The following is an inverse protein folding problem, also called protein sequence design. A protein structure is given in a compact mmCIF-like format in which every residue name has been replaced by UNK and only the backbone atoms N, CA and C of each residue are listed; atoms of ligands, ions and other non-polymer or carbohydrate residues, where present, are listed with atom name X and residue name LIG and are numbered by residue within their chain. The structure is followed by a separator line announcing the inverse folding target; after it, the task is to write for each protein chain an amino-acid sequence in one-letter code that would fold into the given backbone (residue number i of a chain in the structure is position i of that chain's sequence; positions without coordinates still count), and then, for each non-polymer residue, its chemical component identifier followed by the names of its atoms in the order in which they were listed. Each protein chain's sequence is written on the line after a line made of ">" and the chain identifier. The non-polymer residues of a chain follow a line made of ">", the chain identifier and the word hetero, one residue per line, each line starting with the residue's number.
data_IF_396196067849
#
_entry.id   IF_396196067849
#
_cell.length_a   1.000
_cell.length_b   1.000
_cell.length_c   1.000
_cell.angle_alpha   90.00
_cell.angle_beta   90.00
_cell.angle_gamma   90.00
#
_symmetry.space_group_name_H-M   'P 1'
#
loop_
_entity.id
_entity.type
_entity.pdbx_description
1 polymer ?
#
# COMPACT_ATOMS: atom_id res chain seq x y z
N UNK A 1 8.76 -7.19 4.67
CA UNK A 1 7.17 -6.36 3.92
C UNK A 1 8.01 -5.02 3.84
N UNK A 2 7.68 -4.08 2.80
CA UNK A 2 7.91 -2.30 2.51
C UNK A 2 9.04 -2.38 1.86
N UNK A 3 9.70 -3.18 1.34
CA UNK A 3 10.83 -2.66 0.59
C UNK A 3 10.78 -2.24 -0.84
N UNK A 4 9.41 -2.53 -1.37
CA UNK A 4 8.83 -1.89 -2.58
C UNK A 4 7.98 -1.37 -2.79
N UNK A 5 7.20 -1.45 -1.62
CA UNK A 5 5.78 -1.12 -1.32
C UNK A 5 5.28 -1.55 -0.10
N UNK A 6 4.38 -0.48 0.77
CA UNK A 6 4.02 -0.73 2.07
C UNK A 6 2.64 -0.81 1.97
N UNK A 7 2.33 -2.22 2.40
CA UNK A 7 1.23 -2.75 1.66
C UNK A 7 0.91 -3.65 3.17
N UNK A 8 -0.73 -4.13 3.11
CA UNK A 8 -1.10 -5.08 4.07
C UNK A 8 -2.31 -5.90 3.56
N UNK A 9 -1.74 -7.34 3.28
CA UNK A 9 -2.77 -8.64 2.65
C UNK A 9 -3.59 -8.75 3.45
N UNK A 10 -4.86 -8.91 3.09
CA UNK A 10 -5.37 -10.15 3.99
C UNK A 10 -6.33 -11.01 2.83
N UNK A 11 -5.97 -12.49 2.83
CA UNK A 11 -6.39 -13.17 2.47
C UNK A 11 -7.65 -14.24 3.12
N UNK A 12 -8.95 -14.49 2.37
CA UNK A 12 -10.27 -15.27 3.38
C UNK A 12 -10.84 -15.92 2.29
N UNK A 13 -11.83 -16.83 2.76
CA UNK A 13 -13.07 -16.96 2.24
C UNK A 13 -14.54 -16.18 2.36
N UNK A 14 -15.41 -16.16 1.18
CA UNK A 14 -16.14 -15.78 1.61
C UNK A 14 -17.67 -16.04 0.35
N UNK A 15 -18.46 -16.46 0.75
CA UNK A 15 -20.04 -17.09 -0.46
C UNK A 15 -18.73 -18.04 -0.92
N UNK A 16 -18.28 -18.98 -0.46
CA UNK A 16 -17.50 -20.04 -1.81
C UNK A 16 -16.64 -19.75 -2.49
N UNK A 17 -16.12 -18.11 -2.60
CA UNK A 17 -14.67 -17.73 -3.30
C UNK A 17 -13.81 -17.55 -2.07
N UNK A 18 -12.55 -17.73 -2.97
CA UNK A 18 -11.27 -17.15 -2.39
C UNK A 18 -11.24 -15.88 -2.55
N UNK A 19 -10.92 -14.76 -1.34
CA UNK A 19 -10.58 -13.42 -1.85
C UNK A 19 -9.13 -13.06 -1.64
N UNK A 20 -8.67 -11.97 -2.03
CA UNK A 20 -7.45 -11.10 -1.75
C UNK A 20 -7.60 -9.74 -1.81
N UNK A 21 -7.35 -9.29 -0.82
CA UNK A 21 -7.62 -7.47 -0.52
C UNK A 21 -5.76 -7.06 -0.04
N UNK A 22 -5.56 -6.21 -0.75
CA UNK A 22 -4.32 -5.18 -0.59
C UNK A 22 -4.79 -3.93 -0.18
N UNK A 23 -3.84 -3.60 1.02
CA UNK A 23 -4.62 -2.04 1.73
C UNK A 23 -3.36 -1.44 1.60
N UNK A 24 -2.82 -0.47 0.67
CA UNK A 24 -1.75 0.21 0.41
C UNK A 24 -1.43 1.53 1.42
N UNK A 25 -0.67 1.99 2.01
CA UNK A 25 0.19 2.89 2.65
C UNK A 25 1.15 3.44 2.26
N UNK A 26 2.02 3.18 1.23
CA UNK A 26 2.58 3.63 0.63
C UNK A 26 2.79 2.81 -1.12
N UNK A 27 2.60 3.23 -1.89
CA UNK A 27 3.34 2.75 -2.85
C UNK A 27 4.44 2.24 -3.47
N UNK A 28 4.97 3.26 -3.78
CA UNK A 28 6.44 2.81 -4.19
C UNK A 28 6.66 3.33 -5.55
N UNK A 29 5.87 4.21 -5.80
CA UNK A 29 5.74 5.06 -7.26
C UNK A 29 5.23 3.93 -8.84
N UNK A 30 4.04 3.28 -8.00
CA UNK A 30 3.79 2.16 -8.41
C UNK A 30 2.13 3.17 -8.51
N UNK A 31 1.08 2.28 -9.50
CA UNK A 31 -0.22 2.65 -10.09
C UNK A 31 -1.19 1.87 -8.96
N UNK A 32 -0.66 1.92 -7.71
CA UNK A 32 -1.62 1.04 -6.94
C UNK A 32 -2.55 2.07 -6.28
N UNK A 33 -4.17 1.91 -6.17
CA UNK A 33 -4.77 1.92 -5.17
C UNK A 33 -4.97 1.92 -3.66
N UNK A 34 -5.74 2.66 -3.42
CA UNK A 34 -5.80 2.58 -1.67
C UNK A 34 -6.05 1.17 -1.17
N UNK A 35 -6.88 0.90 -1.59
CA UNK A 35 -7.60 -0.80 -1.61
C UNK A 35 -7.19 -1.35 -2.78
N UNK A 36 -6.49 -2.12 -3.31
CA UNK A 36 -6.80 -3.48 -3.96
C UNK A 36 -7.70 -4.70 -3.71
N UNK A 37 -9.21 -5.50 -4.81
CA UNK A 37 -9.34 -6.43 -4.10
C UNK A 37 -9.74 -7.49 -5.46
N UNK A 38 -9.08 -8.61 -5.33
CA UNK A 38 -9.09 -9.78 -6.15
C UNK A 38 -10.16 -11.40 -5.62
N UNK A 39 -10.83 -11.51 -6.37
CA UNK A 39 -11.39 -12.76 -6.64
C UNK A 39 -10.56 -13.84 -7.19
N UNK A 40 -9.44 -14.40 -6.37
CA UNK A 40 -8.48 -15.26 -6.56
C UNK A 40 -9.37 -16.99 -6.96
N UNK A 41 -10.66 -16.63 -7.32
CA UNK A 41 -11.50 -18.05 -7.50
C UNK A 41 -11.77 -18.14 -9.18
N UNK A 42 -11.89 -16.58 -9.49
CA UNK A 42 -12.35 -16.15 -11.09
C UNK A 42 -10.66 -15.70 -11.60
N UNK A 43 -10.03 -15.14 -10.73
CA UNK A 43 -9.19 -14.32 -11.09
C UNK A 43 -7.69 -15.09 -10.44
N UNK A 44 -6.87 -15.75 -10.44
CA UNK A 44 -6.08 -16.33 -9.91
C UNK A 44 -4.87 -15.34 -10.18
N UNK A 45 -4.89 -14.64 -11.53
CA UNK A 45 -3.64 -13.62 -11.75
C UNK A 45 -4.00 -12.28 -11.06
N UNK A 46 -4.94 -11.98 -10.74
CA UNK A 46 -5.39 -10.65 -10.15
C UNK A 46 -5.08 -9.69 -10.59
N UNK A 47 -5.51 -9.86 -12.28
CA UNK A 47 -5.67 -8.72 -13.15
C UNK A 47 -6.75 -7.96 -13.06
N UNK A 48 -7.97 -8.00 -12.27
CA UNK A 48 -9.27 -7.36 -12.29
C UNK A 48 -9.62 -6.87 -10.90
N UNK A 49 -9.12 -5.05 -10.74
CA UNK A 49 -9.19 -4.66 -9.27
C UNK A 49 -10.92 -4.98 -9.15
N UNK A 50 -11.56 -5.47 -7.98
CA UNK A 50 -12.90 -5.10 -8.04
C UNK A 50 -13.03 -4.24 -6.79
N UNK A 51 -12.28 -3.78 -6.42
CA UNK A 51 -12.20 -2.28 -4.86
C UNK A 51 -13.48 -1.77 -5.06
N UNK A 52 -13.73 -1.14 -6.36
CA UNK A 52 -14.36 0.03 -6.48
C UNK A 52 -16.19 -0.74 -7.04
N UNK A 53 -16.18 -2.24 -7.29
CA UNK A 53 -17.84 -2.67 -7.34
C UNK A 53 -18.31 -3.18 -6.33
N UNK A 54 -17.13 -3.88 -5.65
CA UNK A 54 -17.55 -4.64 -4.34
C UNK A 54 -17.35 -4.32 -3.06
N UNK A 55 -18.11 -3.03 -2.62
CA UNK A 55 -17.83 -2.52 -1.62
C UNK A 55 -18.12 -3.59 -0.38
N UNK A 56 -18.95 -4.42 0.02
CA UNK A 56 -19.00 -5.14 1.04
C UNK A 56 -17.94 -5.97 0.98
N UNK A 57 -17.35 -6.80 0.23
CA UNK A 57 -16.43 -7.30 0.30
C UNK A 57 -15.33 -6.54 0.95
N UNK A 58 -14.58 -5.15 0.33
CA UNK A 58 -13.72 -4.84 0.91
C UNK A 58 -13.96 -4.63 2.57
N UNK A 59 -15.15 -4.10 2.55
CA UNK A 59 -15.57 -3.77 3.97
C UNK A 59 -15.00 -4.69 4.95
N UNK A 60 -15.73 -6.39 4.60
CA UNK A 60 -15.64 -7.60 5.47
C UNK A 60 -14.07 -7.69 5.04
N UNK A 61 -12.82 -7.44 4.65
CA UNK A 61 -11.85 -7.72 3.98
C UNK A 61 -11.18 -6.98 5.19
N UNK A 62 -11.39 -5.85 5.27
CA UNK A 62 -11.47 -3.97 6.01
C UNK A 62 -10.87 -4.85 7.91
N UNK A 63 -12.61 -5.18 7.77
CA UNK A 63 -12.84 -5.49 9.18
C UNK A 63 -11.77 -6.54 10.09
N UNK A 64 -11.66 -7.75 8.89
CA UNK A 64 -10.63 -8.73 9.26
C UNK A 64 -9.48 -8.23 9.10
N UNK A 65 -8.74 -7.23 8.72
CA UNK A 65 -7.34 -6.52 8.94
C UNK A 65 -6.91 -6.26 9.86
N UNK A 66 -8.86 -4.96 10.66
CA UNK A 66 -8.25 -4.24 11.29
C UNK A 66 -8.50 -5.71 13.10
N UNK A 67 -9.06 -6.29 12.95
CA UNK A 67 -9.28 -7.24 14.59
C UNK A 67 -7.85 -7.99 14.59
N UNK A 68 -7.26 -8.59 13.47
CA UNK A 68 -6.14 -9.36 13.15
C UNK A 68 -5.12 -8.29 13.79
N UNK A 69 -4.85 -6.68 13.34
CA UNK A 69 -4.18 -5.71 13.75
C UNK A 69 -4.45 -5.57 15.35
N UNK A 70 -5.72 -5.10 15.81
CA UNK A 70 -6.06 -5.33 16.57
C UNK A 70 -5.33 -6.35 18.07
N UNK A 71 -5.37 -7.41 17.35
CA UNK A 71 -5.09 -8.65 17.88
C UNK A 71 -3.43 -8.95 17.99
N UNK A 72 -2.60 -8.10 17.13
CA UNK A 72 -1.53 -8.06 17.31
C UNK A 72 -0.84 -7.27 18.12
N UNK A 73 -1.84 -5.94 17.90
CA UNK A 73 -1.33 -4.92 18.77
C UNK A 73 -1.46 -5.35 20.64
N UNK A 74 -2.16 -5.91 20.96
CA UNK A 74 -2.65 -6.58 22.20
C UNK A 74 -1.84 -7.65 22.70
N UNK A 75 -1.10 -8.65 21.73
CA UNK A 75 0.26 -9.41 22.17
C UNK A 75 1.67 -9.28 21.52
N UNK A 76 1.96 -8.32 21.02
CA UNK A 76 3.28 -7.66 20.79
C UNK A 76 4.07 -7.19 21.94
N UNK A 77 5.34 -7.68 22.35
CA UNK A 77 5.86 -7.43 23.19
C UNK A 77 6.77 -5.50 23.13
N UNK A 78 6.16 -5.16 21.88
CA UNK A 78 6.74 -3.71 21.61
C UNK A 78 5.65 -2.69 20.90
N UNK A 79 5.28 -1.64 21.41
CA UNK A 79 4.66 -0.89 20.80
C UNK A 79 4.93 -0.36 19.32
N UNK A 80 6.24 -0.90 18.59
CA UNK A 80 6.54 -0.17 17.59
C UNK A 80 6.17 -1.16 16.04
N UNK A 81 5.10 -0.88 15.12
CA UNK A 81 5.12 -1.35 14.16
C UNK A 81 5.92 -1.04 12.97
N UNK A 82 6.31 -2.18 12.62
CA UNK A 82 7.74 -2.02 11.73
C UNK A 82 7.08 -0.93 10.38
N UNK A 83 6.25 -1.77 9.65
CA UNK A 83 5.44 -1.04 9.01
C UNK A 83 4.81 0.53 8.70
N UNK A 84 4.59 0.96 10.03
CA UNK A 84 4.68 2.13 10.39
C UNK A 84 6.41 3.06 10.38
N UNK A 85 6.99 2.36 10.93
CA UNK A 85 8.43 2.85 10.78
C UNK A 85 9.07 3.00 9.54
N UNK A 86 8.47 2.20 8.61
CA UNK A 86 9.34 2.71 7.15
C UNK A 86 8.29 3.33 6.65
N UNK A 87 6.91 4.20 7.16
CA UNK A 87 6.41 5.33 6.49
C UNK A 87 6.93 6.31 7.07
N UNK A 88 7.18 6.32 8.35
CA UNK A 88 7.90 7.76 8.66
C UNK A 88 9.51 7.86 8.97
N UNK A 89 10.18 6.85 8.18
CA UNK A 89 11.34 6.91 7.51
C UNK A 89 11.55 7.55 5.66
N UNK A 90 10.40 7.84 5.63
CA UNK A 90 10.11 7.97 4.14
C UNK A 90 9.53 7.26 3.11
N UNK A 91 9.32 5.81 3.56
CA UNK A 91 8.64 5.05 2.23
C UNK A 91 9.73 3.91 2.09
N UNK A 92 9.10 2.73 1.19
CA UNK A 92 10.59 1.36 1.04
C UNK A 92 11.72 1.79 0.72
N UNK A 93 12.99 1.34 1.09
CA UNK A 93 13.96 1.16 0.77
C UNK A 93 14.47 1.40 -0.91
N UNK A 94 13.99 0.54 -1.43
CA UNK A 94 14.45 0.14 -2.85
C UNK A 94 13.37 1.70 -3.37
N UNK A 95 13.10 2.42 -3.32
CA UNK A 95 12.06 3.54 -3.71
C UNK A 95 12.80 4.85 -2.74
N UNK A 96 13.02 4.83 -1.92
CA UNK A 96 13.75 6.05 -1.44
C UNK A 96 14.66 6.96 -2.01
N UNK A 97 14.36 8.10 -1.95
CA UNK A 97 15.68 9.09 -3.00
C UNK A 97 15.35 8.99 -4.46
N UNK A 98 14.68 7.76 -5.11
CA UNK A 98 15.06 7.53 -6.51
C UNK A 98 13.60 8.51 -7.42
N UNK A 99 12.70 8.84 -6.61
CA UNK A 99 11.61 9.77 -7.31
C UNK A 99 12.33 10.89 -8.66
N UNK A 100 13.11 11.66 -8.23
CA UNK A 100 14.08 12.63 -9.41
C UNK A 100 14.00 11.78 -10.35
N UNK A 101 14.77 10.60 -10.79
CA UNK A 101 15.38 9.70 -11.80
C UNK A 101 14.55 9.25 -12.39
N UNK A 102 13.41 8.23 -11.20
CA UNK A 102 12.28 7.67 -11.85
C UNK A 102 11.38 9.04 -13.12
N UNK A 103 11.24 9.91 -12.40
CA UNK A 103 10.48 10.87 -13.39
C UNK A 103 11.08 11.57 -14.48
N UNK A 104 12.22 11.94 -14.37
CA UNK A 104 13.33 11.88 -15.52
C UNK A 104 12.80 10.88 -16.63
N UNK A 105 13.44 9.86 -16.14
CA UNK A 105 12.74 8.62 -17.22
C UNK A 105 11.60 8.66 -17.97
N UNK A 106 10.44 8.81 -17.07
CA UNK A 106 9.50 8.26 -17.48
C UNK A 106 9.18 9.89 -18.57
N UNK A 107 9.43 10.84 -18.30
CA UNK A 107 9.39 11.93 -19.26
C UNK A 107 10.34 11.72 -20.85
N UNK A 108 11.29 10.92 -20.27
CA UNK A 108 12.22 10.34 -21.73
C UNK A 108 11.77 9.41 -22.34
N UNK A 109 11.02 8.84 -21.74
CA UNK A 109 10.31 7.90 -23.04
C UNK A 109 8.96 7.98 -22.76
N UNK A 110 8.45 9.46 -22.97
CA UNK A 110 7.51 9.54 -23.68
C UNK A 110 6.18 9.39 -22.48
N UNK A 111 6.43 9.18 -21.25
CA UNK A 111 5.22 9.08 -20.18
C UNK A 111 5.23 10.16 -19.73
N UNK A 112 5.21 11.52 -20.12
CA UNK A 112 5.17 12.76 -19.03
C UNK A 112 3.89 12.84 -18.41
N UNK A 113 3.16 11.93 -18.73
CA UNK A 113 1.46 12.22 -18.07
C UNK A 113 1.56 11.26 -16.91
N UNK A 114 2.33 10.45 -16.90
CA UNK A 114 2.63 9.33 -15.49
C UNK A 114 3.72 10.46 -14.79
N UNK A 115 4.80 11.33 -14.99
CA UNK A 115 5.68 11.81 -14.60
C UNK A 115 4.94 13.23 -13.86
N UNK A 116 3.60 13.45 -14.51
CA UNK A 116 3.10 14.81 -13.89
C UNK A 116 2.22 14.52 -12.50
N UNK A 117 1.63 13.05 -13.08
CA UNK A 117 0.63 12.22 -11.76
C UNK A 117 1.54 12.35 -10.42
N UNK A 118 2.80 11.82 -10.50
CA UNK A 118 3.48 11.40 -9.95
C UNK A 118 4.26 12.62 -8.96
N UNK A 119 4.36 13.55 -9.89
CA UNK A 119 4.92 14.71 -9.24
C UNK A 119 3.98 15.09 -8.40
N UNK A 120 2.63 15.29 -8.46
CA UNK A 120 1.40 16.01 -7.43
C UNK A 120 2.08 15.22 -5.74
N UNK A 121 1.85 15.90 -4.89
CA UNK A 121 1.88 15.83 -3.82
C UNK A 121 1.36 14.07 -2.99
N UNK A 122 1.81 13.30 -3.17
CA UNK A 122 1.80 12.17 -2.35
C UNK A 122 1.39 12.54 -1.03
N UNK A 123 0.67 12.23 -0.09
CA UNK A 123 0.92 12.76 1.29
C UNK A 123 1.90 12.14 1.95
N UNK A 124 2.97 13.14 1.85
CA UNK A 124 4.45 12.83 2.34
C UNK A 124 4.28 13.03 4.09
N UNK A 125 4.82 11.60 4.50
CA UNK A 125 4.97 12.04 6.10
C UNK A 125 5.45 13.24 6.72
N UNK A 126 5.24 14.28 7.54
CA UNK A 126 5.11 15.39 8.16
C UNK A 126 6.66 15.15 8.16
N UNK A 127 7.79 16.57 7.92
CA UNK A 127 8.94 16.90 8.37
C UNK A 127 9.41 16.44 9.52
N UNK A 128 10.57 16.07 9.62
CA UNK A 128 10.85 15.11 10.85
C UNK A 128 11.47 16.36 11.85
N UNK A 129 10.92 16.33 13.01
CA UNK A 129 11.34 17.36 14.26
C UNK A 129 12.76 16.83 14.49
N UNK A 130 13.14 17.80 14.20
CA UNK A 130 14.53 18.20 14.67
C UNK A 130 14.63 17.71 15.86
N UNK A 131 14.87 17.01 16.47
CA UNK A 131 15.56 16.65 18.11
C UNK A 131 16.44 17.76 18.90
N UNK A 132 15.80 18.63 19.29
CA UNK A 132 17.09 19.53 19.88
C UNK A 132 17.72 19.32 20.86
N UNK A 133 19.01 19.28 20.21
CA UNK A 133 20.06 18.77 20.61
C UNK A 133 20.22 19.99 21.80
#
# INVERSE_FOLDING_TARGET
>A
QGAWAVQRGVRFRLDGADWLMLRTYHDGYKDFGPVSLFNLSEDPHEQHDLSSSRGDVVDHASRLLEDWRTTMARRSDSDVDPLVTVIREGGPFHCLGELPGYLERLRRTGRAAAASELEQPHPAPPPRRQSMT
#
